data_IF_956263669036
#
_entry.id   IF_956263669036
#
_cell.length_a   1.000
_cell.length_b   1.000
_cell.length_c   1.000
_cell.angle_alpha   90.00
_cell.angle_beta   90.00
_cell.angle_gamma   90.00
#
_symmetry.space_group_name_H-M   'P 1'
#
loop_
_entity.id
_entity.type
_entity.pdbx_description
1 polymer ?
#
# COMPACT_ATOMS: atom_id res chain seq x y z
N UNK A 1 13.54 -11.00 -6.32
CA UNK A 1 11.85 -10.69 -5.51
C UNK A 1 12.48 -9.08 -4.81
N UNK A 2 13.45 -8.47 -4.96
CA UNK A 2 14.09 -6.85 -4.25
C UNK A 2 12.92 -6.00 -5.13
N UNK A 3 13.45 -6.36 -6.69
CA UNK A 3 12.39 -4.89 -7.39
C UNK A 3 11.25 -4.97 -7.10
N UNK A 4 10.42 -6.10 -7.19
CA UNK A 4 9.07 -5.88 -7.15
C UNK A 4 7.94 -5.61 -5.75
N UNK A 5 9.19 -5.74 -4.52
CA UNK A 5 9.16 -5.00 -3.15
C UNK A 5 9.20 -3.68 -3.15
N UNK A 6 10.15 -3.55 -3.77
CA UNK A 6 10.92 -1.80 -3.80
C UNK A 6 9.63 -1.01 -4.92
N UNK A 7 8.85 -1.45 -5.80
CA UNK A 7 8.09 -1.11 -6.69
C UNK A 7 6.70 -1.02 -5.56
N UNK A 8 6.48 -1.97 -4.76
CA UNK A 8 5.20 -1.76 -4.14
C UNK A 8 5.22 -0.43 -2.94
N UNK A 9 6.44 -0.38 -2.17
CA UNK A 9 7.14 0.41 -2.02
C UNK A 9 6.77 1.87 -2.47
N UNK A 10 7.18 2.42 -3.70
CA UNK A 10 6.81 3.44 -4.65
C UNK A 10 5.62 3.48 -5.05
N UNK A 11 4.91 2.66 -5.36
CA UNK A 11 3.46 2.80 -5.78
C UNK A 11 2.64 2.84 -4.69
N UNK A 12 2.86 2.46 -3.41
CA UNK A 12 2.07 2.99 -1.83
C UNK A 12 2.55 4.63 -1.70
N UNK A 13 3.60 4.55 -1.84
CA UNK A 13 3.97 6.13 -1.34
C UNK A 13 3.23 7.19 -2.19
N UNK A 14 3.54 6.79 -3.34
CA UNK A 14 3.31 8.17 -4.63
C UNK A 14 1.54 8.01 -4.36
N UNK A 15 0.23 7.11 -4.29
CA UNK A 15 -0.47 6.92 -3.86
C UNK A 15 -1.12 7.83 -2.91
N UNK A 16 -0.13 7.76 -1.92
CA UNK A 16 -0.42 8.43 -0.30
C UNK A 16 -0.50 9.76 -1.06
N UNK A 17 0.46 10.35 -1.02
CA UNK A 17 0.60 11.27 -1.88
C UNK A 17 -0.09 12.25 -2.82
N UNK A 18 -0.44 11.23 -3.92
CA UNK A 18 -1.92 11.69 -4.24
C UNK A 18 -2.90 12.21 -3.66
N UNK A 19 -3.31 11.43 -3.14
CA UNK A 19 -4.28 11.53 -1.92
C UNK A 19 -4.34 13.16 -1.23
N UNK A 20 -2.92 13.61 -0.93
CA UNK A 20 -2.80 14.30 -0.10
C UNK A 20 -2.74 15.24 -1.07
N UNK A 21 -2.03 15.69 -2.48
CA UNK A 21 -2.78 16.74 -3.26
C UNK A 21 -3.86 16.86 -3.47
N UNK A 22 -5.25 15.68 -3.79
CA UNK A 22 -6.26 16.00 -4.44
C UNK A 22 -6.90 16.35 -2.84
N UNK A 23 -6.77 15.99 -1.62
CA UNK A 23 -6.94 17.10 -0.37
C UNK A 23 -6.90 18.66 -0.36
N UNK A 24 -5.49 18.88 -0.87
CA UNK A 24 -4.93 20.41 -1.00
C UNK A 24 -5.84 21.27 -2.06
N UNK A 25 -6.02 20.50 -2.95
CA UNK A 25 -6.81 20.65 -4.49
C UNK A 25 -8.31 21.53 -3.58
N UNK A 26 -8.80 20.84 -3.28
CA UNK A 26 -10.07 20.77 -2.59
C UNK A 26 -10.43 21.94 -1.27
N UNK A 27 -9.14 21.62 -0.35
CA UNK A 27 -8.91 23.21 0.60
C UNK A 27 -8.77 24.00 0.14
N UNK A 28 -7.85 24.46 -0.97
CA UNK A 28 -7.67 25.65 -1.88
C UNK A 28 -9.05 25.68 -2.44
N UNK A 29 -9.69 25.24 -2.94
CA UNK A 29 -11.01 26.08 -4.39
C UNK A 29 -11.76 26.45 -2.76
N UNK A 30 -12.50 25.45 -1.75
CA UNK A 30 -12.81 26.20 -0.68
C UNK A 30 -12.39 27.31 -0.06
N UNK A 31 -11.06 27.46 0.35
CA UNK A 31 -10.60 28.26 0.78
C UNK A 31 -10.75 30.22 0.25
N UNK A 32 -10.32 29.70 -0.76
CA UNK A 32 -10.23 30.76 -1.90
C UNK A 32 -11.58 31.47 -2.53
N UNK A 33 -12.98 30.91 -2.04
CA UNK A 33 -13.91 31.07 -2.95
C UNK A 33 -14.29 31.17 -4.08
N UNK A 34 -13.33 29.73 -4.42
CA UNK A 34 -13.30 29.85 -6.78
C UNK A 34 -14.90 29.59 -6.70
N UNK A 35 -15.64 28.98 -6.04
CA UNK A 35 -16.99 28.44 -6.33
C UNK A 35 -18.25 29.87 -6.45
N UNK A 36 -17.69 31.33 -5.81
CA UNK A 36 -18.86 32.36 -5.83
C UNK A 36 -19.72 32.70 -7.10
N UNK A 37 -19.67 31.75 -8.40
CA UNK A 37 -20.27 32.34 -9.44
C UNK A 37 -20.64 30.88 -9.76
N UNK A 38 -20.84 29.61 -9.34
CA UNK A 38 -21.02 27.69 -9.18
C UNK A 38 -22.02 28.14 -9.17
N UNK A 39 -22.74 27.18 -9.60
CA UNK A 39 -23.98 26.65 -9.06
C UNK A 39 -23.65 25.17 -8.59
N UNK A 40 -24.55 25.16 -7.41
CA UNK A 40 -24.52 24.15 -6.22
C UNK A 40 -24.04 22.93 -6.62
N UNK A 41 -24.74 22.71 -7.94
CA UNK A 41 -24.74 21.10 -8.91
C UNK A 41 -23.18 21.48 -8.88
N UNK A 42 -22.39 21.75 -9.67
CA UNK A 42 -21.44 21.73 -10.54
C UNK A 42 -20.11 21.79 -9.37
N UNK A 43 -20.35 22.51 -8.26
CA UNK A 43 -19.41 22.46 -6.83
C UNK A 43 -19.33 20.87 -6.08
N UNK A 44 -20.76 20.37 -6.39
CA UNK A 44 -20.91 19.23 -5.43
C UNK A 44 -20.44 18.03 -6.70
N UNK A 45 -20.33 18.51 -7.75
CA UNK A 45 -19.96 17.22 -8.50
C UNK A 45 -18.43 17.28 -8.18
N UNK A 46 -17.78 18.35 -8.34
CA UNK A 46 -16.03 18.75 -8.48
C UNK A 46 -15.76 18.51 -6.75
N UNK A 47 -16.22 18.35 -6.08
CA UNK A 47 -15.68 18.39 -4.48
C UNK A 47 -16.14 16.67 -4.49
N UNK A 48 -16.96 15.82 -5.23
CA UNK A 48 -17.26 14.32 -4.75
C UNK A 48 -16.54 13.69 -5.87
N UNK A 49 -15.98 13.92 -7.07
CA UNK A 49 -14.64 13.70 -7.52
C UNK A 49 -13.63 13.79 -7.42
N UNK A 50 -13.17 15.05 -6.86
CA UNK A 50 -11.77 15.08 -6.26
C UNK A 50 -11.66 13.97 -4.46
N UNK A 51 -13.27 14.20 -3.84
CA UNK A 51 -13.32 13.24 -2.94
C UNK A 51 -13.29 11.77 -3.34
N UNK A 52 -13.24 11.01 -4.09
CA UNK A 52 -13.29 9.61 -4.53
C UNK A 52 -12.25 9.53 -5.25
N UNK A 53 -11.40 10.33 -6.00
CA UNK A 53 -10.33 9.87 -6.50
C UNK A 53 -9.01 10.35 -5.06
N UNK A 54 -9.21 11.02 -4.07
CA UNK A 54 -8.69 10.98 -2.60
C UNK A 54 -8.84 9.42 -2.18
N UNK A 55 -9.79 9.22 -2.19
CA UNK A 55 -10.27 7.94 -1.29
C UNK A 55 -9.57 6.76 -1.82
N UNK A 56 -10.09 6.68 -3.76
CA UNK A 56 -9.23 5.45 -4.11
C UNK A 56 -7.89 5.52 -4.04
N UNK A 57 -7.24 6.41 -4.07
CA UNK A 57 -5.38 6.41 -3.82
C UNK A 57 -4.68 6.36 -2.41
N UNK A 58 -5.80 6.58 -1.70
CA UNK A 58 -5.50 6.21 -0.34
C UNK A 58 -5.97 5.19 0.25
N UNK A 59 -6.79 4.33 -0.54
CA UNK A 59 -7.28 2.38 -0.42
C UNK A 59 -5.81 2.45 -0.87
N UNK A 60 -5.39 2.78 -1.93
CA UNK A 60 -4.34 1.88 -3.14
C UNK A 60 -3.18 2.25 -2.46
N UNK A 61 -2.70 3.15 -1.79
CA UNK A 61 -2.09 3.27 -1.13
C UNK A 61 -1.49 3.06 0.13
N UNK A 62 -2.42 2.69 0.87
CA UNK A 62 -2.75 1.72 2.22
C UNK A 62 -2.27 0.39 2.18
N UNK A 63 -2.77 -0.20 1.15
CA UNK A 63 -2.95 -1.70 0.52
C UNK A 63 -1.65 -2.00 -0.11
N UNK A 64 -1.22 -1.14 -1.03
CA UNK A 64 0.26 -1.41 -1.14
C UNK A 64 1.52 -1.07 -0.27
N UNK A 65 1.35 -0.63 0.76
CA UNK A 65 2.15 -0.32 1.53
C UNK A 65 2.29 -1.80 2.95
N UNK A 66 0.79 -1.83 3.40
CA UNK A 66 0.63 -2.83 3.88
C UNK A 66 1.11 -4.25 3.43
N UNK A 67 1.14 -4.63 2.01
CA UNK A 67 1.80 -5.46 1.31
C UNK A 67 3.13 -5.49 1.23
N UNK A 68 3.87 -4.28 1.12
CA UNK A 68 5.44 -4.12 1.19
C UNK A 68 5.54 -4.48 2.59
N UNK A 69 5.17 -4.29 3.99
CA UNK A 69 5.57 -4.20 5.56
C UNK A 69 5.01 -5.57 5.37
N UNK A 70 4.17 -6.37 4.85
CA UNK A 70 4.00 -7.54 5.47
C UNK A 70 5.23 -8.85 4.39
N UNK A 71 5.46 -8.23 3.19
CA UNK A 71 6.50 -9.21 2.67
C UNK A 71 7.96 -9.51 3.50
N UNK A 72 8.10 -7.77 3.77
CA UNK A 72 9.33 -7.46 4.46
C UNK A 72 9.69 -8.70 5.73
N UNK A 73 8.15 -8.45 6.69
CA UNK A 73 8.49 -9.35 7.97
C UNK A 73 8.43 -10.58 7.73
N UNK A 74 7.76 -10.94 6.66
CA UNK A 74 7.84 -12.49 6.26
C UNK A 74 9.13 -12.65 6.40
N UNK A 75 9.76 -11.95 5.10
CA UNK A 75 11.59 -12.38 4.72
C UNK A 75 12.59 -12.16 6.05
N UNK A 76 12.02 -11.25 6.92
CA UNK A 76 12.45 -11.64 8.36
C UNK A 76 11.95 -12.54 9.08
N UNK A 77 10.88 -12.95 9.25
CA UNK A 77 10.91 -13.88 10.54
C UNK A 77 10.59 -15.04 10.09
N UNK A 78 10.39 -15.40 8.70
CA UNK A 78 10.11 -16.52 8.33
C UNK A 78 11.46 -17.87 8.91
N UNK A 79 12.73 -17.48 8.35
CA UNK A 79 14.12 -18.04 8.42
C UNK A 79 14.69 -18.32 9.87
N UNK A 80 13.93 -17.37 10.86
CA UNK A 80 13.88 -17.37 12.14
C UNK A 80 13.45 -18.57 13.16
N UNK A 81 12.10 -18.64 12.56
CA UNK A 81 10.75 -19.48 13.10
C UNK A 81 11.61 -21.02 12.41
N UNK A 82 11.80 -20.92 11.09
CA UNK A 82 12.34 -22.46 10.78
C UNK A 82 13.53 -22.81 11.74
N UNK A 83 14.59 -21.97 12.08
CA UNK A 83 15.53 -22.18 12.79
C UNK A 83 15.43 -22.54 14.06
N UNK A 84 14.18 -22.23 14.37
CA UNK A 84 13.66 -22.44 16.18
C UNK A 84 13.23 -23.75 15.90
N UNK A 85 12.55 -24.26 15.18
CA UNK A 85 11.73 -25.19 14.46
C UNK A 85 12.58 -26.15 14.59
N UNK A 86 13.33 -26.47 14.03
CA UNK A 86 14.51 -27.37 13.28
C UNK A 86 16.11 -26.66 13.16
N UNK A 87 16.53 -26.78 15.02
CA UNK A 87 18.17 -26.18 14.64
C UNK A 87 19.17 -26.58 14.13
N UNK A 88 19.11 -27.56 13.80
CA UNK A 88 19.64 -28.60 13.21
C UNK A 88 19.87 -28.50 11.69
N UNK A 89 19.20 -27.38 10.70
CA UNK A 89 18.57 -27.68 9.20
C UNK A 89 19.11 -27.33 8.74
N UNK A 90 19.76 -27.39 7.49
CA UNK A 90 20.90 -27.36 6.91
C UNK A 90 20.48 -25.79 6.03
N UNK A 91 21.79 -25.33 5.54
CA UNK A 91 21.19 -23.97 4.89
C UNK A 91 20.41 -24.00 3.78
N UNK A 92 20.68 -25.12 2.57
CA UNK A 92 19.73 -25.19 1.84
C UNK A 92 18.59 -26.07 1.77
N UNK A 93 18.35 -26.84 2.92
CA UNK A 93 16.89 -27.11 2.90
C UNK A 93 16.10 -25.51 3.90
N UNK A 94 16.90 -24.85 4.72
CA UNK A 94 16.02 -24.12 5.51
C UNK A 94 15.74 -22.79 4.21
N UNK A 95 16.89 -22.49 3.12
CA UNK A 95 16.14 -21.74 2.00
C UNK A 95 14.69 -22.65 1.60
N UNK A 96 14.89 -23.29 1.15
CA UNK A 96 13.73 -24.52 0.43
C UNK A 96 12.94 -23.90 1.21
N UNK A 97 12.35 -24.70 2.35
CA UNK A 97 10.93 -24.34 3.47
C UNK A 97 10.94 -23.00 3.64
N UNK A 98 11.82 -22.20 3.71
CA UNK A 98 11.35 -20.87 3.92
C UNK A 98 10.66 -19.85 2.68
N UNK A 99 11.00 -20.57 0.94
CA UNK A 99 10.21 -20.04 -0.12
C UNK A 99 9.39 -20.66 -0.24
N UNK A 100 8.97 -22.34 0.27
CA UNK A 100 7.30 -23.27 0.04
C UNK A 100 6.75 -21.97 1.25
N UNK A 101 7.01 -22.50 2.64
CA UNK A 101 6.41 -21.40 3.66
C UNK A 101 6.16 -20.28 3.10
N UNK A 102 6.75 -19.11 2.48
CA UNK A 102 6.32 -18.23 2.18
C UNK A 102 4.83 -18.34 1.17
N UNK A 103 5.08 -18.88 0.24
CA UNK A 103 4.15 -19.19 -1.00
C UNK A 103 3.15 -19.47 -0.42
N UNK A 104 2.77 -20.36 0.54
CA UNK A 104 1.60 -20.75 0.98
C UNK A 104 0.92 -19.80 2.18
N UNK A 105 1.67 -19.15 2.60
CA UNK A 105 1.07 -17.75 3.36
C UNK A 105 0.40 -16.69 2.21
N UNK A 106 1.22 -16.47 1.06
CA UNK A 106 1.15 -15.67 0.28
C UNK A 106 -0.58 -16.07 -0.32
N UNK A 107 -0.70 -17.59 -0.68
CA UNK A 107 -1.92 -18.34 -1.18
C UNK A 107 -3.16 -17.89 -0.12
N UNK A 108 -2.68 -17.97 1.17
CA UNK A 108 -3.57 -17.80 2.44
C UNK A 108 -3.99 -16.62 2.34
N UNK A 109 -3.58 -15.49 1.99
CA UNK A 109 -3.81 -14.05 2.64
C UNK A 109 -4.53 -12.97 1.12
N UNK A 110 -4.72 -14.11 0.11
CA UNK A 110 -4.91 -13.62 -1.33
C UNK A 110 -6.68 -13.82 -1.38
#
# INVERSE_FOLDING_TARGET
MLAKREMLKIVGITAVLLSVVYYTIIISFISHGVFANVSISEIFYFITSFFIMLFINLILGVYFISQYEFTKKMERELPAIITEINPNISEEERKEYTQKLASKLKELIK
#
